data_IF_360069012200
#
_entry.id   IF_360069012200
#
_cell.length_a   1.000
_cell.length_b   1.000
_cell.length_c   1.000
_cell.angle_alpha   90.00
_cell.angle_beta   90.00
_cell.angle_gamma   90.00
#
_symmetry.space_group_name_H-M   'P 1'
#
loop_
_entity.id
_entity.type
_entity.pdbx_description
1 polymer ?
#
# COMPACT_ATOMS: atom_id res chain seq x y z
N UNK A 1 9.36 3.64 -12.84
CA UNK A 1 8.76 5.18 -13.31
C UNK A 1 9.16 5.38 -14.55
N UNK A 2 8.46 6.60 -14.84
CA UNK A 2 9.06 7.01 -16.34
C UNK A 2 10.42 7.83 -16.29
N UNK A 3 10.64 8.11 -15.14
CA UNK A 3 11.55 9.20 -14.69
C UNK A 3 13.00 8.32 -15.07
N UNK A 4 12.82 6.80 -14.36
CA UNK A 4 13.83 6.03 -14.08
C UNK A 4 14.37 5.33 -15.43
N UNK A 5 13.39 4.90 -16.30
CA UNK A 5 13.72 4.60 -17.33
C UNK A 5 14.69 5.48 -18.39
N UNK A 6 13.60 6.97 -18.25
CA UNK A 6 14.32 7.84 -18.94
C UNK A 6 15.93 8.40 -18.21
N UNK A 7 16.43 7.36 -17.81
CA UNK A 7 17.82 7.77 -17.01
C UNK A 7 17.87 8.70 -16.27
N UNK A 8 16.43 10.00 -15.40
CA UNK A 8 16.66 10.86 -14.94
C UNK A 8 16.84 10.75 -13.52
N UNK A 9 16.60 9.30 -12.84
CA UNK A 9 16.95 9.22 -11.61
C UNK A 9 17.47 7.87 -11.62
N UNK A 10 18.29 7.10 -10.02
CA UNK A 10 18.87 6.26 -10.29
C UNK A 10 18.65 6.10 -8.88
N UNK A 11 17.03 4.55 -8.92
CA UNK A 11 16.61 3.85 -7.78
C UNK A 11 17.44 3.20 -7.11
N UNK A 12 17.50 3.38 -6.03
CA UNK A 12 18.72 2.59 -5.05
C UNK A 12 18.36 1.26 -4.27
N UNK A 13 17.13 1.47 -3.71
CA UNK A 13 16.22 0.29 -2.81
C UNK A 13 14.69 0.46 -3.02
N UNK A 14 14.22 -0.34 -3.09
CA UNK A 14 12.66 -0.22 -2.69
C UNK A 14 11.88 -0.58 -0.94
N UNK A 15 11.24 0.32 -0.31
CA UNK A 15 11.04 0.74 0.89
C UNK A 15 10.22 -0.67 1.29
N UNK A 16 9.63 -1.62 0.39
CA UNK A 16 8.49 -2.64 0.42
C UNK A 16 9.64 -4.10 0.79
N UNK A 17 9.11 -4.81 1.71
CA UNK A 17 9.83 -5.88 1.90
C UNK A 17 10.06 -7.09 1.20
N UNK A 18 9.54 -6.91 0.10
CA UNK A 18 9.71 -7.63 -0.99
C UNK A 18 9.58 -7.44 -2.33
N UNK A 19 10.67 -7.50 -3.19
CA UNK A 19 10.64 -6.76 -4.55
C UNK A 19 9.22 -6.55 -5.34
N UNK A 20 9.13 -5.25 -5.87
CA UNK A 20 7.60 -5.04 -6.73
C UNK A 20 8.17 -5.78 -8.15
N UNK A 21 6.78 -6.22 -8.84
CA UNK A 21 6.82 -6.75 -9.88
C UNK A 21 7.20 -5.36 -10.93
N UNK A 22 6.94 -4.31 -10.53
CA UNK A 22 7.18 -3.20 -12.05
C UNK A 22 8.78 -2.97 -11.57
N UNK A 23 9.26 -3.41 -11.20
CA UNK A 23 10.50 -2.89 -10.80
C UNK A 23 11.34 -4.46 -10.15
N UNK A 24 11.68 -5.20 -10.73
CA UNK A 24 12.18 -6.56 -10.33
C UNK A 24 13.91 -6.67 -9.97
N UNK A 25 14.47 -5.70 -10.87
CA UNK A 25 15.39 -5.42 -11.05
C UNK A 25 15.86 -4.93 -9.22
N UNK A 26 15.16 -3.67 -8.75
CA UNK A 26 15.45 -3.02 -7.85
C UNK A 26 15.27 -4.11 -6.86
N UNK A 27 16.28 -4.06 -5.37
CA UNK A 27 16.46 -4.30 -4.35
C UNK A 27 15.86 -3.86 -3.35
N UNK A 28 14.91 -4.36 -2.15
CA UNK A 28 14.58 -4.11 -1.06
C UNK A 28 15.38 -3.28 -0.16
N UNK A 29 15.38 -2.60 0.69
CA UNK A 29 16.41 -2.09 1.22
C UNK A 29 16.34 -2.95 2.51
N UNK A 30 16.35 -4.51 2.77
CA UNK A 30 16.65 -5.57 3.29
C UNK A 30 17.99 -5.84 2.74
N UNK A 31 17.47 -6.14 1.40
CA UNK A 31 18.49 -6.72 0.54
C UNK A 31 19.76 -5.79 0.59
N UNK A 32 19.74 -4.59 0.60
CA UNK A 32 20.44 -3.65 0.61
C UNK A 32 21.61 -4.07 1.78
N UNK A 33 21.16 -4.14 2.52
CA UNK A 33 21.69 -4.63 3.91
C UNK A 33 20.77 -3.51 4.94
N UNK A 34 19.92 -3.01 4.92
CA UNK A 34 19.69 -1.63 5.55
C UNK A 34 18.57 -2.38 5.91
N UNK A 35 17.99 -2.87 7.31
CA UNK A 35 17.24 -2.80 8.19
C UNK A 35 16.08 -2.19 8.46
N UNK A 36 15.11 -2.11 7.51
CA UNK A 36 13.86 -1.40 7.57
C UNK A 36 12.26 -1.50 7.71
N UNK A 37 11.84 -1.41 8.43
CA UNK A 37 10.51 -1.34 8.64
C UNK A 37 9.67 -1.41 7.19
N UNK A 38 8.82 -2.46 6.90
CA UNK A 38 8.44 -2.36 5.48
C UNK A 38 6.98 -1.36 5.63
N UNK A 39 7.46 -0.20 4.57
CA UNK A 39 6.63 1.18 4.26
C UNK A 39 5.62 1.27 3.00
N UNK A 40 5.30 -0.19 2.55
CA UNK A 40 4.44 -0.49 1.65
C UNK A 40 3.29 0.80 1.87
N UNK A 41 2.82 1.78 0.62
CA UNK A 41 1.66 2.48 1.01
C UNK A 41 0.49 1.77 0.67
N UNK A 42 -0.52 1.74 1.26
CA UNK A 42 -1.72 0.81 1.35
C UNK A 42 -3.01 1.84 1.25
N UNK A 43 -4.11 1.93 0.58
CA UNK A 43 -5.33 2.89 0.10
C UNK A 43 -5.75 1.63 0.60
N UNK A 44 -7.64 2.05 1.15
CA UNK A 44 -8.70 1.47 1.23
C UNK A 44 -9.73 2.31 0.99
N UNK A 45 -11.32 2.06 0.86
CA UNK A 45 -12.02 2.73 0.45
C UNK A 45 -13.19 3.13 1.87
N UNK A 46 -13.39 4.21 2.53
CA UNK A 46 -13.99 4.34 3.37
C UNK A 46 -15.80 4.74 3.08
N UNK A 47 -16.81 4.24 4.44
CA UNK A 47 -17.73 4.84 4.06
C UNK A 47 -18.36 6.12 5.16
N UNK A 48 -19.16 6.38 5.28
CA UNK A 48 -19.55 7.02 6.26
C UNK A 48 -19.92 6.19 7.47
N UNK A 49 -19.78 7.47 8.74
CA UNK A 49 -20.44 6.05 10.28
C UNK A 49 -21.76 5.73 10.11
N UNK A 50 -21.93 4.42 10.32
CA UNK A 50 -23.45 4.19 10.92
C UNK A 50 -24.03 3.46 9.31
N UNK A 51 -22.80 3.26 8.08
CA UNK A 51 -23.37 2.32 7.29
C UNK A 51 -23.95 0.93 7.61
N UNK A 52 -25.21 0.72 7.12
CA UNK A 52 -25.73 -0.63 7.58
C UNK A 52 -24.88 -1.86 7.14
N UNK A 53 -24.67 -3.07 7.71
CA UNK A 53 -23.90 -3.99 7.45
C UNK A 53 -24.08 -4.79 5.83
N UNK A 54 -24.81 -5.08 5.77
CA UNK A 54 -25.46 -4.87 4.29
C UNK A 54 -25.22 -4.37 3.39
N UNK A 55 -25.01 -3.16 3.41
CA UNK A 55 -24.36 -2.14 2.38
C UNK A 55 -22.88 -2.72 2.32
N UNK A 56 -22.08 -2.43 3.63
CA UNK A 56 -20.34 -2.98 3.74
C UNK A 56 -20.59 -3.92 2.82
N UNK A 57 -21.25 -4.94 3.27
CA UNK A 57 -20.84 -6.37 2.47
C UNK A 57 -21.01 -6.43 1.20
N UNK A 58 -21.64 -5.28 0.50
CA UNK A 58 -21.93 -5.54 -0.85
C UNK A 58 -20.99 -4.80 -1.62
N UNK A 59 -20.81 -3.26 -1.13
CA UNK A 59 -19.53 -2.70 -1.15
C UNK A 59 -18.35 -3.17 -1.34
N UNK A 60 -18.02 -4.36 0.01
CA UNK A 60 -16.48 -4.75 0.26
C UNK A 60 -16.38 -5.76 -1.33
N UNK A 61 -17.98 -6.69 -1.90
CA UNK A 61 -18.05 -7.64 -2.91
C UNK A 61 -17.47 -7.17 -3.80
N UNK A 62 -18.15 -5.98 -3.93
CA UNK A 62 -18.24 -4.86 -5.64
C UNK A 62 -16.44 -4.54 -5.96
N UNK A 63 -16.23 -3.93 -4.49
CA UNK A 63 -14.43 -3.66 -5.13
C UNK A 63 -13.84 -4.60 -4.95
N UNK A 64 -13.89 -6.00 -4.43
CA UNK A 64 -13.13 -7.03 -4.59
C UNK A 64 -13.40 -7.51 -5.88
N UNK A 65 -14.68 -7.61 -6.80
CA UNK A 65 -14.35 -7.91 -7.95
C UNK A 65 -14.06 -7.11 -9.43
N UNK A 66 -13.84 -5.37 -9.34
CA UNK A 66 -13.20 -4.54 -9.71
C UNK A 66 -11.69 -4.48 -9.55
N UNK A 67 -11.25 -5.02 -8.31
CA UNK A 67 -9.82 -4.79 -8.51
C UNK A 67 -9.04 -6.28 -8.97
N UNK A 68 -10.05 -7.63 -9.27
CA UNK A 68 -9.85 -8.86 -9.72
C UNK A 68 -10.20 -8.53 -11.19
N UNK A 69 -10.54 -7.56 -12.11
CA UNK A 69 -10.31 -7.05 -13.77
C UNK A 69 -9.22 -6.85 -13.92
N UNK A 70 -9.16 -7.66 -15.02
CA UNK A 70 -7.73 -7.00 -15.87
C UNK A 70 -7.29 -5.67 -15.65
N UNK A 71 -8.41 -4.88 -16.53
CA UNK A 71 -7.88 -3.29 -16.74
C UNK A 71 -7.75 -2.91 -15.68
N UNK A 72 -8.42 -3.31 -14.29
CA UNK A 72 -7.91 -2.49 -13.26
C UNK A 72 -6.34 -3.06 -12.87
N UNK A 73 -6.12 -4.48 -12.79
CA UNK A 73 -4.71 -4.72 -12.79
C UNK A 73 -3.64 -4.02 -13.19
N UNK A 74 -4.34 -4.20 -14.45
CA UNK A 74 -2.96 -3.03 -15.58
C UNK A 74 -2.96 -2.02 -15.15
N UNK A 75 -3.93 -1.33 -14.60
CA UNK A 75 -4.21 0.50 -14.06
C UNK A 75 -3.25 0.65 -12.83
N UNK A 76 -3.38 -0.29 -12.19
CA UNK A 76 -2.91 -0.42 -10.60
C UNK A 76 -1.30 -0.78 -10.68
N UNK A 77 -1.19 -1.56 -11.19
CA UNK A 77 0.30 -2.35 -11.43
C UNK A 77 1.20 -1.37 -12.20
N UNK A 78 0.21 -0.49 -13.31
CA UNK A 78 0.88 1.20 -14.05
C UNK A 78 1.32 1.73 -13.21
N UNK A 79 0.60 2.14 -11.95
CA UNK A 79 0.81 3.27 -10.94
C UNK A 79 1.64 2.54 -9.65
N UNK A 80 2.54 1.60 -9.94
CA UNK A 80 3.25 0.74 -9.24
C UNK A 80 2.25 0.43 -7.74
N UNK A 81 0.79 0.07 -8.06
CA UNK A 81 -0.04 -0.45 -6.84
C UNK A 81 -0.61 -1.70 -7.43
N UNK A 82 -0.48 -2.82 -5.88
CA UNK A 82 -0.85 -4.02 -6.41
C UNK A 82 -2.25 -4.25 -6.10
N UNK A 83 -3.62 -5.01 -6.33
CA UNK A 83 -4.71 -5.28 -5.92
C UNK A 83 -4.57 -5.86 -4.60
N UNK A 84 -5.21 -5.68 -3.68
CA UNK A 84 -5.08 -5.90 -1.57
C UNK A 84 -6.69 -6.38 -1.35
N UNK A 85 -7.18 -7.58 -2.13
CA UNK A 85 -8.21 -7.70 -1.98
C UNK A 85 -8.48 -8.08 -0.68
N UNK A 86 -9.77 -8.33 0.15
CA UNK A 86 -10.14 -8.38 1.55
C UNK A 86 -11.73 -8.41 2.35
N UNK A 87 -11.43 -8.28 3.15
CA UNK A 87 -12.62 -8.14 3.83
C UNK A 87 -12.95 -7.01 5.16
N UNK A 88 -13.71 -5.87 5.29
CA UNK A 88 -14.11 -4.86 6.15
C UNK A 88 -13.37 -5.35 7.72
N UNK A 89 -13.19 -6.23 7.81
CA UNK A 89 -12.18 -6.54 9.10
C UNK A 89 -10.96 -6.43 8.87
N UNK A 90 -10.48 -7.36 7.84
CA UNK A 90 -8.93 -6.89 7.43
C UNK A 90 -8.72 -5.55 7.41
N UNK A 91 -9.43 -5.04 6.96
CA UNK A 91 -8.99 -3.63 6.18
C UNK A 91 -9.25 -3.01 7.93
N UNK A 92 -10.03 -2.97 8.41
CA UNK A 92 -9.76 -1.84 9.72
C UNK A 92 -8.70 -2.62 10.77
N UNK A 93 -8.02 -3.65 11.10
CA UNK A 93 -7.47 -4.43 11.41
C UNK A 93 -5.74 -3.53 10.64
N UNK A 94 -5.74 -3.62 9.35
CA UNK A 94 -4.58 -2.89 8.68
C UNK A 94 -4.65 -1.67 9.60
N UNK A 95 -5.78 -0.95 9.25
CA UNK A 95 -6.05 0.60 9.45
C UNK A 95 -4.98 0.43 11.15
N UNK A 96 -5.63 -0.03 12.25
CA UNK A 96 -5.09 -0.19 13.41
C UNK A 96 -3.52 -0.26 13.39
N UNK A 97 -3.34 -1.20 12.52
CA UNK A 97 -2.00 -1.73 12.50
C UNK A 97 -0.93 -0.69 12.26
N UNK A 98 -1.37 0.07 11.15
CA UNK A 98 -0.67 1.03 10.39
C UNK A 98 -0.57 2.44 11.29
N UNK A 99 -1.72 3.01 12.31
CA UNK A 99 -1.51 3.72 13.34
C UNK A 99 -0.69 3.60 14.10
N UNK A 100 -0.50 2.41 14.75
CA UNK A 100 0.59 2.14 15.86
C UNK A 100 1.71 1.76 15.16
N UNK A 101 2.38 1.61 14.43
CA UNK A 101 3.48 1.96 13.04
C UNK A 101 4.15 3.38 13.25
N UNK A 102 3.00 3.93 12.66
CA UNK A 102 3.21 5.58 12.73
C UNK A 102 3.17 6.47 13.82
N UNK A 103 2.56 6.26 14.40
CA UNK A 103 2.65 6.79 16.41
C UNK A 103 4.25 6.66 16.64
N UNK A 104 4.78 5.06 16.35
CA UNK A 104 6.39 4.97 16.98
C UNK A 104 7.28 6.04 16.13
N UNK A 105 6.81 5.97 14.37
CA UNK A 105 7.77 6.17 13.63
C UNK A 105 7.78 8.60 14.04
N UNK A 106 6.41 8.65 14.31
CA UNK A 106 6.30 10.14 14.40
C UNK A 106 6.89 10.62 15.94
N UNK A 107 6.99 9.34 16.78
CA UNK A 107 8.00 9.90 18.24
C UNK A 107 9.39 9.39 17.70
N UNK A 108 9.75 8.45 17.05
CA UNK A 108 11.24 8.43 16.90
C UNK A 108 12.07 9.09 15.60
N UNK A 109 11.30 10.21 15.46
CA UNK A 109 11.37 11.44 14.17
C UNK A 109 11.28 12.55 14.54
N UNK A 110 10.79 12.53 16.21
CA UNK A 110 10.63 13.95 16.66
C UNK A 110 9.57 14.91 15.73
N UNK A 111 8.93 14.20 15.38
CA UNK A 111 7.95 15.11 14.50
C UNK A 111 6.60 15.75 15.23
N UNK A 112 6.81 16.84 15.04
CA UNK A 112 6.06 17.85 15.66
C UNK A 112 4.28 18.19 15.13
N UNK A 113 3.46 17.77 15.75
CA UNK A 113 1.86 18.56 15.35
C UNK A 113 2.34 19.85 14.47
N UNK A 114 1.03 19.81 13.51
CA UNK A 114 1.31 20.83 12.70
C UNK A 114 -0.22 21.83 13.15
#
# INVERSE_FOLDING_TARGET
TAQQKQGRVKILATSANRRAAMVPDIPTMEEAGVKAPDQTPWWAVWGPHGLPPEVISKLAKWINQITDMPDTKEFLTSQGADPLPGSPEKTKEMLQRSIATWAKVVELAKIEPQ
#
